data_IF_874354817106
#
_entry.id   IF_874354817106
#
_cell.length_a   1.000
_cell.length_b   1.000
_cell.length_c   1.000
_cell.angle_alpha   90.00
_cell.angle_beta   90.00
_cell.angle_gamma   90.00
#
_symmetry.space_group_name_H-M   'P 1'
#
loop_
_entity.id
_entity.type
_entity.pdbx_description
1 polymer ?
#
# COMPACT_ATOMS: atom_id res chain seq x y z
N UNK A 1 55.57 35.57 39.13
CA UNK A 1 55.37 37.33 39.42
C UNK A 1 53.74 37.53 38.78
N UNK A 2 52.67 38.29 39.81
CA UNK A 2 52.80 39.39 40.02
C UNK A 2 51.62 39.98 38.82
N UNK A 3 50.43 40.84 38.78
CA UNK A 3 49.84 40.91 40.09
C UNK A 3 48.69 41.87 39.09
N UNK A 4 47.39 41.28 40.17
CA UNK A 4 46.28 42.52 40.28
C UNK A 4 46.39 43.56 40.98
N UNK A 5 45.68 44.34 41.46
CA UNK A 5 44.58 44.62 41.51
C UNK A 5 43.50 45.74 41.23
N UNK A 6 42.14 46.20 41.56
CA UNK A 6 41.36 47.06 42.36
C UNK A 6 41.15 48.32 42.14
N UNK A 7 39.92 49.08 42.26
CA UNK A 7 39.21 49.08 43.74
C UNK A 7 37.55 49.78 43.01
N UNK A 8 36.32 49.20 43.68
CA UNK A 8 35.80 49.99 44.49
C UNK A 8 35.29 51.06 44.29
N UNK A 9 33.51 51.32 44.36
CA UNK A 9 32.72 51.30 46.10
C UNK A 9 31.72 52.20 45.80
N UNK A 10 30.72 51.16 46.08
CA UNK A 10 28.59 51.06 46.72
C UNK A 10 29.21 52.61 47.80
N UNK A 11 28.07 53.09 48.78
CA UNK A 11 26.93 52.76 48.85
C UNK A 11 25.52 53.73 49.22
N UNK A 12 23.89 52.89 49.27
CA UNK A 12 22.68 53.68 50.49
C UNK A 12 22.12 54.15 50.29
N UNK A 13 21.03 53.72 51.62
CA UNK A 13 19.45 54.15 50.79
C UNK A 13 19.27 55.16 52.08
N UNK A 14 18.24 55.73 52.02
CA UNK A 14 16.38 55.24 52.41
C UNK A 14 15.69 56.20 52.24
N UNK A 15 14.50 55.20 52.91
CA UNK A 15 13.28 55.72 53.53
C UNK A 15 12.07 57.08 53.12
N UNK A 16 10.85 56.93 53.04
CA UNK A 16 9.88 57.73 53.62
C UNK A 16 8.49 58.11 52.85
N UNK A 17 7.26 57.93 53.56
CA UNK A 17 6.14 59.22 53.45
C UNK A 17 5.21 59.58 52.51
N UNK A 18 4.05 58.48 52.94
CA UNK A 18 2.65 59.57 52.59
C UNK A 18 2.63 60.74 53.60
N UNK A 19 1.40 61.42 53.43
CA UNK A 19 -0.19 61.02 52.88
C UNK A 19 -1.09 62.18 52.15
N UNK A 20 -2.29 62.25 51.54
CA UNK A 20 -3.10 62.55 51.99
C UNK A 20 -4.67 63.05 50.80
N UNK A 21 -5.47 62.61 51.33
CA UNK A 21 -6.93 62.44 50.73
C UNK A 21 -7.33 63.86 51.23
N UNK A 22 -8.77 63.96 50.87
CA UNK A 22 -10.20 63.50 50.30
C UNK A 22 -11.33 64.05 49.97
N UNK A 23 -12.28 62.86 49.04
CA UNK A 23 -13.85 63.12 49.05
C UNK A 23 -14.04 63.20 47.63
N UNK A 24 -14.95 62.95 47.11
CA UNK A 24 -16.45 62.38 47.57
C UNK A 24 -16.83 61.67 46.35
N UNK A 25 -17.96 60.22 47.01
CA UNK A 25 -19.25 59.57 46.83
C UNK A 25 -19.47 58.60 46.05
N UNK A 26 -20.07 57.57 46.57
CA UNK A 26 -21.05 57.23 46.04
C UNK A 26 -20.96 55.50 45.19
N UNK A 27 -20.99 54.25 46.40
CA UNK A 27 -20.94 52.82 45.55
C UNK A 27 -22.54 52.55 45.38
N UNK A 28 -23.21 51.50 45.35
CA UNK A 28 -22.29 50.41 44.34
C UNK A 28 -23.08 49.30 43.90
N UNK A 29 -22.00 48.51 42.98
CA UNK A 29 -23.24 47.61 42.41
C UNK A 29 -21.81 45.91 42.43
N UNK A 30 -22.23 44.94 43.14
CA UNK A 30 -21.42 43.93 43.02
C UNK A 30 -21.02 42.75 42.05
N UNK A 31 -19.99 42.94 41.47
CA UNK A 31 -19.48 41.73 40.48
C UNK A 31 -18.51 40.56 41.26
N UNK A 32 -18.93 39.86 41.03
CA UNK A 32 -18.19 38.33 41.28
C UNK A 32 -17.79 38.47 40.28
N UNK A 33 -16.05 38.21 40.19
CA UNK A 33 -15.09 37.62 39.45
C UNK A 33 -15.02 36.38 39.12
N UNK A 34 -15.14 35.47 38.07
CA UNK A 34 -14.75 34.44 38.06
C UNK A 34 -13.61 34.52 37.32
N UNK A 35 -12.57 34.07 37.21
CA UNK A 35 -11.32 34.38 36.12
C UNK A 35 -11.34 33.33 35.08
N UNK A 36 -11.77 34.21 33.77
CA UNK A 36 -11.66 33.42 32.24
C UNK A 36 -9.92 33.73 31.50
N UNK A 37 -9.70 32.30 31.52
CA UNK A 37 -8.39 32.08 30.10
C UNK A 37 -9.26 30.55 29.49
N UNK A 38 -8.27 31.30 28.17
CA UNK A 38 -8.24 31.96 26.93
C UNK A 38 -8.98 31.13 25.90
N UNK A 39 -9.69 32.36 25.06
CA UNK A 39 -10.24 31.36 23.63
C UNK A 39 -8.86 31.93 22.48
N UNK A 40 -8.08 31.37 22.21
CA UNK A 40 -7.43 30.93 21.45
C UNK A 40 -8.02 30.35 20.14
N UNK A 41 -8.09 31.29 18.99
CA UNK A 41 -8.40 31.13 17.57
C UNK A 41 -8.35 30.33 17.21
N UNK A 42 -10.06 30.03 16.74
CA UNK A 42 -9.98 28.52 16.23
C UNK A 42 -9.23 27.72 15.23
N UNK A 43 -8.44 26.52 15.21
CA UNK A 43 -8.24 25.95 14.14
C UNK A 43 -9.01 25.69 12.78
N UNK A 44 -8.44 25.82 11.80
CA UNK A 44 -8.85 25.36 10.59
C UNK A 44 -9.70 24.08 10.68
N UNK A 45 -10.87 24.18 10.05
CA UNK A 45 -11.89 22.70 9.92
C UNK A 45 -10.99 22.10 9.48
N UNK A 46 -10.94 20.71 10.21
CA UNK A 46 -10.28 19.16 9.69
C UNK A 46 -11.22 18.95 8.96
N UNK A 47 -10.19 19.00 7.52
CA UNK A 47 -10.78 18.23 6.55
C UNK A 47 -11.35 17.04 6.88
N UNK A 48 -12.29 16.37 6.02
CA UNK A 48 -13.49 15.49 5.90
C UNK A 48 -12.81 14.03 6.52
N UNK A 49 -13.23 14.06 7.70
CA UNK A 49 -12.88 13.04 8.40
C UNK A 49 -12.99 11.91 7.45
N UNK A 50 -11.86 11.30 7.17
CA UNK A 50 -11.97 10.24 6.70
C UNK A 50 -12.70 8.83 6.86
N UNK A 51 -13.40 8.06 6.13
CA UNK A 51 -14.26 7.21 6.38
C UNK A 51 -13.64 5.97 7.66
N UNK A 52 -14.12 5.64 8.33
CA UNK A 52 -13.65 5.33 9.48
C UNK A 52 -13.04 3.67 10.05
N UNK A 53 -13.35 2.88 8.66
CA UNK A 53 -12.75 1.57 7.86
C UNK A 53 -11.06 2.66 7.88
N UNK A 54 -11.30 3.82 6.94
CA UNK A 54 -9.57 4.20 6.30
C UNK A 54 -8.60 4.70 7.40
N UNK A 55 -9.42 5.32 8.27
CA UNK A 55 -8.99 6.19 9.74
C UNK A 55 -7.79 4.86 10.09
N UNK A 56 -8.86 3.93 10.64
CA UNK A 56 -8.04 2.80 11.05
C UNK A 56 -7.03 1.91 10.14
N UNK A 57 -6.94 2.00 9.21
CA UNK A 57 -5.91 1.13 8.16
C UNK A 57 -5.06 2.22 8.13
N UNK A 58 -4.96 3.44 8.20
CA UNK A 58 -4.01 4.41 8.17
C UNK A 58 -3.27 4.71 9.53
N UNK A 59 -3.88 4.13 10.45
CA UNK A 59 -3.35 4.15 11.88
C UNK A 59 -2.34 2.78 11.70
N UNK A 60 -3.07 1.30 11.18
CA UNK A 60 -2.46 0.15 11.48
C UNK A 60 -1.24 0.55 10.15
N UNK A 61 -1.62 1.33 9.14
CA UNK A 61 0.10 1.89 8.04
C UNK A 61 0.59 2.14 8.88
N UNK A 62 1.02 3.40 9.98
CA UNK A 62 1.81 4.34 10.53
C UNK A 62 2.51 3.12 11.73
N UNK A 63 1.66 2.39 11.94
CA UNK A 63 2.93 1.52 13.13
C UNK A 63 3.12 0.51 12.09
N UNK A 64 3.23 -0.18 10.82
CA UNK A 64 4.04 -1.14 9.87
C UNK A 64 5.16 -0.41 9.77
N UNK A 65 4.98 1.10 9.43
CA UNK A 65 6.14 1.88 8.78
C UNK A 65 7.02 1.96 9.41
N UNK A 66 6.42 1.90 11.07
CA UNK A 66 7.58 2.64 12.41
C UNK A 66 8.08 0.97 12.44
N UNK A 67 8.10 0.26 12.69
CA UNK A 67 8.48 -1.57 12.59
C UNK A 67 9.13 -1.79 11.55
N UNK A 68 8.79 -1.74 10.07
CA UNK A 68 9.58 -1.85 9.37
C UNK A 68 11.16 -0.58 9.72
N UNK A 69 10.95 0.46 9.37
CA UNK A 69 11.91 1.22 9.70
C UNK A 69 13.12 0.84 11.12
N UNK A 70 12.33 0.62 12.04
CA UNK A 70 13.15 0.29 12.69
C UNK A 70 13.81 -1.67 12.27
N UNK A 71 13.46 -2.06 11.62
CA UNK A 71 13.94 -3.62 10.68
C UNK A 71 15.16 -3.40 9.81
N UNK A 72 15.18 -1.81 9.13
CA UNK A 72 15.89 -1.05 8.39
C UNK A 72 17.70 -0.58 8.80
N UNK A 73 18.28 -1.43 8.18
CA UNK A 73 19.99 -1.53 8.27
C UNK A 73 20.10 -0.10 8.38
N UNK A 74 20.92 0.90 9.75
CA UNK A 74 21.28 2.15 9.48
C UNK A 74 22.46 2.54 8.45
N UNK A 75 23.03 1.41 8.33
CA UNK A 75 23.98 1.87 7.39
C UNK A 75 24.07 0.88 5.39
N UNK A 76 24.98 1.57 4.61
CA UNK A 76 24.93 1.06 3.35
C UNK A 76 23.63 0.88 2.56
N UNK A 77 23.06 0.66 0.79
CA UNK A 77 22.53 0.56 0.50
C UNK A 77 22.51 -0.49 -0.55
N UNK A 78 20.59 -0.68 -0.92
CA UNK A 78 20.55 -1.96 -2.07
C UNK A 78 20.92 -1.52 -3.44
N UNK A 79 21.66 -1.51 -3.85
CA UNK A 79 22.03 -0.92 -5.49
C UNK A 79 21.64 -1.62 -6.11
N UNK A 80 20.80 -1.21 -7.18
CA UNK A 80 20.49 -2.06 -7.87
C UNK A 80 20.94 -0.86 -9.42
N UNK A 81 21.58 -1.68 -10.60
CA UNK A 81 21.71 -1.20 -11.72
C UNK A 81 21.17 -1.64 -12.59
N UNK A 82 20.38 -1.50 -13.56
CA UNK A 82 19.54 -1.92 -14.33
C UNK A 82 19.27 -1.34 -15.75
N UNK A 83 18.97 -1.74 -16.90
CA UNK A 83 18.45 -1.55 -18.24
C UNK A 83 16.79 -1.32 -18.26
N UNK A 84 16.55 -0.34 -19.16
CA UNK A 84 15.29 0.21 -19.30
C UNK A 84 14.58 -1.00 -20.02
N UNK A 85 15.40 -1.86 -21.13
CA UNK A 85 15.10 -2.69 -22.14
C UNK A 85 14.71 -3.97 -21.42
N UNK A 86 15.85 -4.48 -20.40
CA UNK A 86 15.64 -6.27 -20.23
C UNK A 86 15.30 -5.51 -18.31
N UNK A 87 14.80 -4.60 -17.67
CA UNK A 87 14.63 -4.30 -16.50
C UNK A 87 13.77 -5.85 -15.79
N UNK A 88 13.08 -6.48 -16.05
CA UNK A 88 12.78 -7.87 -15.37
C UNK A 88 13.75 -9.02 -15.24
N UNK A 89 14.95 -9.01 -15.98
CA UNK A 89 15.47 -10.33 -15.72
C UNK A 89 16.63 -10.04 -15.46
N UNK A 90 16.95 -8.23 -15.42
CA UNK A 90 17.95 -7.93 -14.95
C UNK A 90 17.79 -7.75 -13.28
N UNK A 91 16.46 -7.13 -13.03
CA UNK A 91 16.27 -7.01 -11.91
C UNK A 91 16.24 -8.47 -11.06
N UNK A 92 15.49 -9.56 -11.63
CA UNK A 92 15.83 -10.83 -11.31
C UNK A 92 17.22 -11.53 -10.69
N UNK A 93 18.02 -11.15 -11.49
CA UNK A 93 19.84 -11.84 -11.55
C UNK A 93 20.04 -11.03 -10.15
N UNK A 94 19.74 -9.80 -9.86
CA UNK A 94 20.25 -9.07 -8.80
C UNK A 94 19.47 -9.32 -7.60
N UNK A 95 18.22 -9.18 -7.84
CA UNK A 95 17.70 -9.47 -6.66
C UNK A 95 17.87 -10.74 -5.48
N UNK A 96 17.35 -12.39 -6.66
CA UNK A 96 17.94 -13.41 -6.25
C UNK A 96 19.18 -13.65 -5.75
N UNK A 97 19.90 -13.03 -6.37
CA UNK A 97 21.75 -12.89 -5.45
C UNK A 97 21.73 -12.39 -4.43
N UNK A 98 20.85 -11.68 -3.74
CA UNK A 98 20.91 -10.78 -2.55
C UNK A 98 19.97 -11.58 -1.49
N UNK A 99 20.47 -11.16 -0.23
CA UNK A 99 20.48 -11.73 0.90
C UNK A 99 19.05 -10.39 1.46
N UNK A 100 18.18 -11.08 2.20
CA UNK A 100 17.07 -10.54 2.53
C UNK A 100 17.69 -9.61 3.80
N UNK A 101 18.52 -9.60 4.66
CA UNK A 101 18.70 -7.89 4.80
C UNK A 101 19.41 -6.85 3.86
N UNK A 102 19.92 -7.52 2.58
CA UNK A 102 20.84 -6.27 2.36
C UNK A 102 19.95 -5.64 1.47
N UNK A 103 18.34 -6.00 1.02
CA UNK A 103 17.15 -5.78 0.22
C UNK A 103 16.64 -4.67 1.43
N UNK A 104 16.40 -5.03 2.33
CA UNK A 104 16.16 -4.29 3.67
C UNK A 104 16.80 -2.76 3.90
N UNK A 105 18.03 -2.66 3.11
CA UNK A 105 18.76 -1.40 2.84
C UNK A 105 18.26 -0.02 2.22
N UNK A 106 18.37 1.09 2.42
CA UNK A 106 18.19 2.05 1.68
C UNK A 106 18.08 1.68 -0.21
N UNK A 107 17.04 1.36 -0.52
CA UNK A 107 17.00 1.63 -1.84
C UNK A 107 18.08 2.48 -2.90
N UNK A 108 19.08 2.13 -3.33
CA UNK A 108 19.62 3.36 -4.14
C UNK A 108 19.46 2.97 -6.10
N UNK A 109 18.73 2.96 -6.95
CA UNK A 109 18.73 2.25 -8.16
C UNK A 109 19.13 3.29 -9.56
N UNK A 110 19.46 2.66 -10.16
CA UNK A 110 20.04 3.51 -11.63
C UNK A 110 19.73 3.00 -12.70
N UNK A 111 19.68 3.26 -13.65
CA UNK A 111 19.19 2.82 -14.56
C UNK A 111 20.19 3.10 -15.64
N UNK A 112 20.59 2.46 -16.52
CA UNK A 112 22.40 1.93 -17.59
C UNK A 112 22.05 3.24 -18.30
N UNK A 113 23.07 4.34 -18.10
CA UNK A 113 23.24 5.22 -19.45
C UNK A 113 22.30 6.44 -18.89
N UNK A 114 21.31 6.89 -17.72
CA UNK A 114 20.94 7.68 -17.43
C UNK A 114 21.58 8.35 -15.96
N UNK A 115 21.30 9.74 -16.02
CA UNK A 115 22.14 10.50 -14.96
C UNK A 115 20.72 10.43 -14.09
N UNK A 116 20.39 9.32 -13.28
CA UNK A 116 19.87 9.46 -12.34
C UNK A 116 19.63 11.45 -11.46
N UNK A 117 18.80 11.99 -11.65
CA UNK A 117 18.57 13.77 -10.73
C UNK A 117 18.11 13.30 -9.78
N UNK A 118 17.85 11.70 -8.70
CA UNK A 118 17.01 11.58 -7.37
C UNK A 118 16.95 10.16 -7.18
N UNK A 119 17.60 9.23 -6.45
CA UNK A 119 17.76 7.89 -6.17
C UNK A 119 16.06 7.63 -5.85
N UNK A 120 15.30 8.05 -5.38
CA UNK A 120 13.85 7.74 -4.59
C UNK A 120 12.76 8.24 -6.13
N UNK A 121 13.16 9.16 -6.86
CA UNK A 121 12.28 8.87 -7.90
C UNK A 121 12.49 7.54 -8.60
N UNK A 122 14.20 7.14 -8.95
CA UNK A 122 14.09 6.36 -10.19
C UNK A 122 13.22 4.72 -9.17
N UNK A 123 13.90 4.56 -8.00
CA UNK A 123 13.25 3.55 -6.98
C UNK A 123 12.07 3.28 -7.19
N UNK A 124 11.26 4.30 -7.37
CA UNK A 124 9.51 4.48 -7.44
C UNK A 124 9.10 4.07 -9.16
N UNK A 125 9.65 4.28 -10.10
CA UNK A 125 9.94 4.19 -11.66
C UNK A 125 10.22 2.81 -11.91
N UNK A 126 11.52 2.37 -10.95
CA UNK A 126 12.08 1.31 -11.63
C UNK A 126 11.44 -0.03 -11.16
N UNK A 127 10.02 0.06 -9.72
CA UNK A 127 9.54 -0.88 -9.26
C UNK A 127 8.25 -1.04 -9.64
N UNK A 128 7.75 0.38 -10.47
CA UNK A 128 6.47 0.81 -11.21
C UNK A 128 6.49 -0.35 -12.68
N UNK A 129 7.81 0.04 -13.56
CA UNK A 129 7.89 -0.72 -14.18
C UNK A 129 8.24 -2.23 -14.15
N UNK A 130 8.55 -2.52 -13.29
CA UNK A 130 8.90 -3.80 -13.17
C UNK A 130 7.71 -4.68 -12.68
N UNK A 131 7.04 -4.30 -12.03
CA UNK A 131 5.23 -4.75 -11.87
C UNK A 131 4.47 -4.70 -13.11
N UNK A 132 5.02 -3.62 -14.07
CA UNK A 132 3.99 -4.32 -15.30
C UNK A 132 3.95 -5.30 -16.07
N UNK A 133 5.97 -5.53 -15.96
CA UNK A 133 6.49 -6.56 -17.10
C UNK A 133 6.43 -8.02 -15.92
N UNK A 134 6.60 -8.19 -14.29
CA UNK A 134 6.60 -9.14 -13.55
C UNK A 134 4.47 -9.91 -13.38
N UNK A 135 3.51 -8.86 -13.83
CA UNK A 135 2.29 -8.90 -13.62
C UNK A 135 2.10 -9.54 -15.20
N UNK A 136 2.66 -8.85 -16.43
CA UNK A 136 2.27 -9.50 -18.04
C UNK A 136 2.18 -10.94 -17.86
N UNK A 137 0.94 -11.32 -18.10
CA UNK A 137 0.01 -12.86 -18.60
C UNK A 137 1.02 -13.39 -20.07
N UNK A 138 1.85 -12.67 -20.31
CA UNK A 138 2.68 -13.13 -21.67
C UNK A 138 4.03 -13.93 -20.78
N UNK A 139 4.59 -13.70 -19.70
CA UNK A 139 5.44 -14.12 -18.59
C UNK A 139 4.99 -15.37 -18.17
N UNK A 140 3.64 -15.90 -18.27
CA UNK A 140 3.27 -16.85 -17.88
C UNK A 140 3.15 -17.10 -16.23
N UNK A 141 3.27 -16.39 -15.67
CA UNK A 141 3.17 -16.22 -13.92
C UNK A 141 1.82 -15.97 -13.39
N UNK A 142 1.58 -15.05 -14.25
CA UNK A 142 -0.11 -14.36 -13.69
C UNK A 142 -0.95 -14.37 -14.74
N UNK A 143 -2.05 -14.98 -14.43
CA UNK A 143 -3.51 -14.76 -15.71
C UNK A 143 -4.32 -13.83 -14.68
N UNK A 144 -5.26 -13.58 -15.94
CA UNK A 144 -6.17 -12.55 -15.49
C UNK A 144 -7.38 -13.53 -14.94
N UNK A 145 -8.44 -13.11 -13.83
CA UNK A 145 -9.06 -13.87 -13.55
C UNK A 145 -10.04 -14.47 -14.18
N UNK A 146 -10.76 -13.47 -14.87
CA UNK A 146 -12.07 -13.16 -16.04
C UNK A 146 -11.62 -12.49 -17.04
N UNK A 147 -11.95 -12.59 -18.31
CA UNK A 147 -12.33 -11.79 -19.24
C UNK A 147 -12.96 -10.50 -18.86
N UNK A 148 -13.59 -10.22 -17.97
CA UNK A 148 -14.39 -8.76 -17.74
C UNK A 148 -13.18 -8.58 -16.38
N UNK A 149 -12.75 -8.77 -15.43
CA UNK A 149 -12.04 -8.17 -14.90
C UNK A 149 -10.69 -8.59 -14.74
N UNK A 150 -9.58 -7.57 -14.46
CA UNK A 150 -8.00 -7.21 -14.66
C UNK A 150 -7.38 -7.36 -13.41
N UNK A 151 -8.34 -7.98 -12.67
CA UNK A 151 -7.69 -8.84 -11.62
C UNK A 151 -6.98 -10.28 -11.86
N UNK A 152 -5.42 -9.93 -11.04
CA UNK A 152 -4.44 -10.99 -11.64
C UNK A 152 -4.88 -12.23 -10.58
N UNK A 153 -4.42 -13.73 -11.17
CA UNK A 153 -4.29 -15.01 -10.52
C UNK A 153 -2.95 -15.43 -11.02
N UNK A 154 -2.48 -16.73 -10.34
CA UNK A 154 -1.21 -17.42 -10.39
C UNK A 154 -1.97 -18.42 -11.71
N UNK A 155 -0.65 -18.12 -12.52
CA UNK A 155 -1.24 -19.58 -13.87
C UNK A 155 -1.13 -20.99 -13.05
N UNK A 156 -1.82 -21.51 -12.88
CA UNK A 156 -1.30 -23.48 -13.01
C UNK A 156 -0.58 -23.77 -13.70
N UNK A 157 -0.52 -23.19 -14.56
CA UNK A 157 0.40 -24.07 -16.29
C UNK A 157 1.89 -23.05 -16.34
N UNK A 158 1.79 -22.40 -15.38
CA UNK A 158 3.20 -21.24 -15.39
C UNK A 158 4.31 -22.87 -15.25
N UNK A 159 4.04 -23.95 -15.09
CA UNK A 159 5.08 -24.74 -14.98
C UNK A 159 5.75 -25.11 -16.26
N UNK A 160 5.45 -24.85 -17.30
CA UNK A 160 6.00 -24.64 -18.79
C UNK A 160 7.27 -24.15 -19.01
N UNK A 161 7.63 -22.93 -17.89
CA UNK A 161 8.39 -22.60 -17.76
C UNK A 161 8.89 -23.73 -16.39
N UNK A 162 10.43 -24.37 -16.72
CA UNK A 162 10.55 -25.16 -15.81
C UNK A 162 11.69 -24.08 -14.13
N UNK A 163 11.98 -22.73 -14.81
CA UNK A 163 12.35 -22.14 -13.43
C UNK A 163 10.94 -21.16 -12.44
N UNK A 164 9.77 -21.17 -13.04
CA UNK A 164 8.65 -20.64 -12.61
C UNK A 164 8.92 -20.19 -11.02
N UNK A 165 9.22 -21.33 -10.01
CA UNK A 165 9.25 -21.11 -8.97
C UNK A 165 10.46 -20.26 -8.66
N UNK A 166 11.47 -20.44 -8.67
CA UNK A 166 12.02 -18.91 -8.96
C UNK A 166 11.68 -17.35 -9.20
N UNK A 167 10.97 -17.87 -10.34
CA UNK A 167 10.18 -16.06 -10.22
C UNK A 167 9.60 -16.08 -9.52
N UNK A 168 8.67 -16.96 -9.08
CA UNK A 168 7.40 -16.75 -8.11
C UNK A 168 8.30 -16.14 -6.98
N UNK A 169 9.24 -17.02 -6.23
CA UNK A 169 10.67 -16.45 -5.11
C UNK A 169 10.64 -14.88 -5.49
N UNK A 170 11.35 -14.65 -6.44
CA UNK A 170 11.66 -13.47 -6.97
C UNK A 170 10.43 -12.27 -7.05
N UNK A 171 9.05 -12.42 -7.46
CA UNK A 171 8.17 -11.79 -7.40
C UNK A 171 7.74 -11.44 -5.71
N UNK A 172 7.32 -12.73 -5.05
CA UNK A 172 7.25 -12.46 -3.52
C UNK A 172 8.20 -11.23 -3.29
N UNK A 173 9.65 -11.39 -2.96
CA UNK A 173 10.64 -10.81 -2.90
C UNK A 173 10.18 -8.93 -3.43
N UNK A 174 9.93 -9.12 -4.43
CA UNK A 174 9.57 -7.38 -5.44
C UNK A 174 8.27 -7.33 -4.34
N UNK A 175 7.03 -7.80 -4.02
CA UNK A 175 6.32 -7.25 -3.02
C UNK A 175 6.81 -6.80 -1.77
N UNK A 176 7.50 -8.00 -0.93
CA UNK A 176 8.19 -7.51 -0.10
C UNK A 176 9.27 -6.70 0.11
N UNK A 177 9.29 -6.31 -0.97
CA UNK A 177 10.40 -4.55 -1.45
C UNK A 177 9.15 -3.28 -1.16
N UNK A 178 8.52 -3.33 -2.05
CA UNK A 178 7.17 -2.24 -2.53
C UNK A 178 6.61 -2.45 -0.90
N UNK A 179 6.14 -3.19 -0.18
CA UNK A 179 5.68 -3.00 0.75
C UNK A 179 7.17 -2.52 1.88
N UNK A 180 7.87 -2.78 2.08
CA UNK A 180 9.08 -2.36 3.24
C UNK A 180 9.30 -0.94 3.19
N UNK A 181 9.83 -0.97 1.24
CA UNK A 181 9.76 0.85 1.27
C UNK A 181 8.95 1.60 1.29
N UNK A 182 7.99 1.40 1.11
CA UNK A 182 6.77 1.90 0.79
C UNK A 182 5.95 2.11 -0.02
N UNK A 183 6.18 1.74 -1.47
CA UNK A 183 5.55 1.94 -2.87
C UNK A 183 5.09 1.21 -3.27
N UNK A 184 4.47 1.31 -4.27
CA UNK A 184 3.41 0.90 -4.70
C UNK A 184 3.41 -0.19 -6.12
N UNK A 185 2.92 -1.26 -5.95
CA UNK A 185 3.19 -2.22 -7.42
C UNK A 185 1.60 -1.87 -7.91
N UNK A 186 2.48 -1.53 -9.35
CA UNK A 186 0.72 -1.43 -10.22
C UNK A 186 0.32 -2.66 -11.06
N UNK A 187 -0.92 -3.42 -9.82
CA UNK A 187 -1.69 -4.63 -10.61
C UNK A 187 -2.11 -5.32 -9.33
N UNK A 188 -3.54 -5.14 -9.52
CA UNK A 188 -4.54 -6.16 -8.37
C UNK A 188 -4.06 -7.30 -8.70
N UNK A 189 -4.23 -8.41 -7.53
CA UNK A 189 -4.79 -9.34 -7.31
C UNK A 189 -6.10 -10.14 -7.32
N UNK A 190 -6.48 -10.81 -7.16
CA UNK A 190 -7.66 -11.52 -6.58
C UNK A 190 -7.95 -11.44 -4.48
N UNK A 191 -8.88 -10.97 -4.25
CA UNK A 191 -9.03 -11.01 -2.38
C UNK A 191 -8.54 -12.35 -2.25
N UNK A 192 -8.72 -13.40 -2.83
CA UNK A 192 -8.55 -15.16 -2.51
C UNK A 192 -6.70 -15.06 -2.41
N UNK A 193 -6.02 -14.32 -3.26
CA UNK A 193 -4.35 -13.87 -3.02
C UNK A 193 -4.43 -13.17 -2.04
N UNK A 194 -4.49 -12.48 -1.36
CA UNK A 194 -4.15 -11.53 -0.10
C UNK A 194 -4.46 -12.24 0.99
N UNK A 195 -5.89 -12.92 0.96
CA UNK A 195 -6.29 -13.70 1.88
C UNK A 195 -5.42 -15.18 2.53
N UNK A 196 -4.98 -15.40 1.30
CA UNK A 196 -3.86 -16.56 1.10
C UNK A 196 -2.25 -16.24 1.42
N UNK A 197 -2.35 -14.90 1.60
CA UNK A 197 -0.86 -13.95 2.07
C UNK A 197 -0.86 -13.58 3.24
N UNK A 198 -2.11 -13.44 3.68
CA UNK A 198 -2.46 -13.39 5.42
C UNK A 198 -2.55 -14.90 6.15
N UNK A 199 -2.67 -15.52 5.63
CA UNK A 199 -2.45 -17.15 6.17
C UNK A 199 -4.22 -17.02 6.29
N UNK A 200 -5.25 -16.77 5.77
CA UNK A 200 -6.63 -16.43 6.22
C UNK A 200 -7.22 -17.45 5.31
N UNK A 201 -8.22 -18.25 6.13
CA UNK A 201 -8.82 -19.52 5.48
C UNK A 201 -9.78 -18.91 4.37
N UNK A 202 -9.57 -19.09 3.11
CA UNK A 202 -10.93 -18.45 1.83
C UNK A 202 -12.58 -19.43 1.97
N UNK A 203 -13.22 -18.53 2.21
CA UNK A 203 -14.24 -18.56 2.12
C UNK A 203 -15.46 -18.65 0.78
N UNK A 204 -16.67 -19.33 0.91
CA UNK A 204 -17.67 -19.53 -0.48
C UNK A 204 -17.74 -18.04 -0.78
N UNK A 205 -17.84 -16.76 -0.33
CA UNK A 205 -17.63 -15.66 -0.75
C UNK A 205 -16.90 -15.19 -1.85
N UNK A 206 -15.28 -15.77 -1.96
CA UNK A 206 -14.28 -15.44 -2.82
C UNK A 206 -14.17 -16.08 -3.69
N UNK A 207 -15.24 -17.20 -3.90
CA UNK A 207 -15.41 -17.98 -5.29
C UNK A 207 -16.99 -17.25 -5.86
N UNK A 208 -17.40 -16.19 -5.25
CA UNK A 208 -18.55 -15.38 -6.10
C UNK A 208 -17.41 -14.63 -7.24
N UNK A 209 -16.45 -13.66 -6.86
CA UNK A 209 -15.90 -12.81 -7.54
C UNK A 209 -14.65 -13.68 -8.94
N UNK A 210 -14.48 -14.65 -8.58
CA UNK A 210 -13.80 -15.44 -9.60
C UNK A 210 -14.65 -16.94 -10.35
N UNK A 211 -15.25 -17.10 -9.62
CA UNK A 211 -16.37 -18.52 -10.60
C UNK A 211 -17.93 -18.62 -9.79
N UNK A 212 -19.25 -17.12 -10.74
CA UNK A 212 -20.29 -17.07 -9.98
C UNK A 212 -21.12 -18.89 -10.65
N UNK A 213 -20.89 -19.40 -10.75
CA UNK A 213 -21.12 -20.38 -11.36
C UNK A 213 -21.44 -21.84 -9.55
N UNK A 214 -20.03 -21.91 -9.68
CA UNK A 214 -19.25 -22.89 -9.02
C UNK A 214 -20.40 -22.32 -7.86
N UNK A 215 -20.17 -20.89 -7.44
CA UNK A 215 -20.35 -19.87 -6.39
C UNK A 215 -22.07 -20.46 -5.89
N UNK A 216 -23.06 -20.26 -7.06
CA UNK A 216 -24.16 -20.79 -7.02
C UNK A 216 -24.63 -22.21 -6.59
N UNK A 217 -23.97 -23.12 -7.30
CA UNK A 217 -23.95 -24.65 -6.73
C UNK A 217 -23.31 -24.99 -5.33
N UNK A 218 -22.73 -24.59 -5.06
CA UNK A 218 -22.01 -25.02 -3.41
C UNK A 218 -22.90 -24.01 -2.68
N UNK A 219 -23.24 -23.06 -3.10
CA UNK A 219 -24.35 -22.20 -2.21
C UNK A 219 -25.67 -22.80 -2.16
N UNK A 220 -26.00 -23.63 -3.17
CA UNK A 220 -27.23 -24.57 -3.52
C UNK A 220 -27.40 -25.57 -2.34
N UNK A 221 -25.91 -25.97 -2.35
CA UNK A 221 -25.66 -27.30 -1.65
C UNK A 221 -26.19 -27.38 -0.07
N UNK A 222 -25.23 -25.65 0.06
CA UNK A 222 -25.78 -25.45 1.57
C UNK A 222 -26.69 -25.26 1.68
N UNK A 223 -27.86 -24.99 1.15
CA UNK A 223 -29.00 -24.55 1.73
C UNK A 223 -30.14 -25.18 1.58
N UNK A 224 -29.99 -26.38 0.74
CA UNK A 224 -31.07 -27.39 -0.03
C UNK A 224 -30.73 -28.80 0.70
N UNK A 225 -31.47 -29.34 0.94
CA UNK A 225 -31.41 -31.07 0.96
C UNK A 225 -30.44 -32.09 0.09
N UNK A 226 -29.48 -32.30 0.57
CA UNK A 226 -28.71 -33.46 -0.49
C UNK A 226 -29.54 -34.46 -0.95
N UNK A 227 -30.67 -35.19 -0.16
CA UNK A 227 -31.00 -36.73 -0.04
C UNK A 227 -31.44 -37.00 -1.31
N UNK A 228 -30.84 -37.54 -1.76
CA UNK A 228 -31.64 -38.04 -3.29
C UNK A 228 -31.84 -37.45 -3.85
N UNK A 229 -30.91 -35.91 -4.53
CA UNK A 229 -30.54 -35.42 -5.28
C UNK A 229 -29.24 -34.97 -5.71
N UNK A 230 -28.48 -35.23 -4.77
CA UNK A 230 -26.93 -34.88 -4.88
C UNK A 230 -26.61 -36.42 -4.89
N UNK A 231 -25.47 -37.47 -5.50
CA UNK A 231 -24.84 -38.52 -5.07
C UNK A 231 -22.99 -38.06 -5.71
N UNK A 232 -22.82 -37.44 -4.43
CA UNK A 232 -21.17 -36.97 -5.03
C UNK A 232 -20.48 -37.28 -3.79
N UNK A 233 -18.94 -37.39 -3.90
CA UNK A 233 -18.27 -38.05 -2.70
C UNK A 233 -17.80 -37.02 -2.44
N UNK A 234 -16.40 -36.39 -1.41
CA UNK A 234 -15.19 -36.14 -0.98
C UNK A 234 -13.61 -36.34 -2.42
N UNK A 235 -14.32 -36.53 -3.76
CA UNK A 235 -13.51 -36.43 -5.14
C UNK A 235 -14.16 -35.60 -6.01
N UNK A 236 -13.03 -35.01 -6.29
CA UNK A 236 -13.34 -34.02 -7.85
C UNK A 236 -12.84 -34.24 -8.63
N UNK A 237 -13.94 -34.26 -9.99
CA UNK A 237 -13.20 -34.77 -11.22
C UNK A 237 -12.65 -33.56 -12.13
N UNK A 238 -11.79 -33.41 -12.80
CA UNK A 238 -10.79 -32.20 -13.37
C UNK A 238 -10.36 -33.22 -14.92
N UNK A 239 -10.97 -32.07 -15.71
CA UNK A 239 -10.12 -32.30 -17.06
C UNK A 239 -9.04 -31.50 -17.26
N UNK A 240 -7.79 -32.16 -17.37
CA UNK A 240 -6.71 -32.08 -17.68
C UNK A 240 -6.34 -32.28 -18.68
N UNK A 241 -6.13 -31.19 -20.07
CA UNK A 241 -5.52 -31.79 -21.14
C UNK A 241 -6.51 -33.01 -21.66
N UNK A 242 -7.84 -32.91 -21.58
CA UNK A 242 -8.28 -34.26 -22.07
C UNK A 242 -8.56 -35.20 -21.43
N UNK A 243 -7.40 -35.58 -20.61
CA UNK A 243 -7.72 -36.72 -19.78
C UNK A 243 -8.34 -36.12 -18.09
N UNK A 244 -9.54 -37.12 -17.77
CA UNK A 244 -10.17 -36.67 -16.24
C UNK A 244 -9.46 -37.44 -15.13
N UNK A 245 -9.35 -36.59 -14.67
CA UNK A 245 -8.65 -36.73 -13.14
C UNK A 245 -9.02 -36.73 -11.87
N UNK A 246 -9.43 -37.84 -11.31
CA UNK A 246 -10.41 -37.60 -10.10
C UNK A 246 -9.16 -36.95 -8.96
N UNK A 247 -9.22 -35.95 -8.04
CA UNK A 247 -8.47 -35.58 -6.77
C UNK A 247 -9.58 -35.75 -5.81
N UNK A 248 -9.20 -36.31 -4.87
CA UNK A 248 -9.87 -36.54 -3.80
C UNK A 248 -9.49 -35.30 -2.32
N UNK A 249 -10.75 -34.89 -1.98
CA UNK A 249 -10.51 -33.65 -1.35
C UNK A 249 -10.02 -33.64 0.40
N UNK A 250 -9.95 -35.05 0.67
CA UNK A 250 -9.26 -35.55 1.80
C UNK A 250 -8.74 -36.92 1.62
N UNK A 251 -8.24 -37.61 2.17
CA UNK A 251 -7.59 -39.05 2.48
C UNK A 251 -9.02 -39.70 2.61
N UNK A 252 -8.89 -40.98 1.68
CA UNK A 252 -10.17 -41.82 0.81
C UNK A 252 -11.19 -41.22 0.65
N UNK A 253 -11.27 -39.83 0.14
CA UNK A 253 -12.21 -39.28 -0.34
C UNK A 253 -13.50 -39.90 -1.27
N UNK A 254 -13.17 -40.74 -1.70
CA UNK A 254 -13.64 -41.30 -3.47
C UNK A 254 -14.69 -42.07 -2.34
N UNK A 255 -14.56 -42.81 -1.28
CA UNK A 255 -15.39 -43.73 -0.37
C UNK A 255 -16.31 -43.36 0.45
N UNK A 256 -16.18 -42.03 0.99
CA UNK A 256 -17.15 -40.82 1.39
C UNK A 256 -17.94 -40.22 0.77
N UNK A 257 -19.27 -40.38 1.06
CA UNK A 257 -20.17 -39.67 0.61
C UNK A 257 -21.07 -38.65 1.25
N UNK A 258 -20.74 -37.50 0.50
CA UNK A 258 -21.31 -36.44 0.73
C UNK A 258 -22.67 -36.13 1.41
N UNK A 259 -23.20 -36.01 2.57
CA UNK A 259 -24.31 -36.30 3.03
C UNK A 259 -24.75 -34.63 3.96
N UNK A 260 -26.23 -35.10 4.28
CA UNK A 260 -26.14 -33.43 5.04
C UNK A 260 -25.75 -33.26 6.10
N UNK A 261 -25.24 -34.12 7.19
CA UNK A 261 -23.96 -33.42 8.12
C UNK A 261 -22.38 -33.11 7.84
N UNK A 262 -22.28 -33.67 6.41
CA UNK A 262 -20.46 -33.67 6.02
C UNK A 262 -20.90 -32.44 5.03
N UNK A 263 -21.90 -31.73 4.42
CA UNK A 263 -21.95 -30.92 3.13
C UNK A 263 -20.84 -29.82 3.48
N UNK A 264 -21.32 -29.31 4.47
CA UNK A 264 -19.71 -27.97 5.08
C UNK A 264 -18.70 -28.29 4.90
N UNK A 265 -18.33 -29.66 5.48
CA UNK A 265 -17.53 -30.05 4.87
C UNK A 265 -16.38 -29.93 3.79
N UNK A 266 -16.92 -30.64 2.63
CA UNK A 266 -16.83 -30.48 1.61
C UNK A 266 -17.36 -29.49 1.07
N UNK A 267 -18.06 -28.73 1.00
CA UNK A 267 -17.66 -27.57 0.13
C UNK A 267 -16.76 -26.68 0.72
N UNK A 268 -16.13 -26.44 2.33
CA UNK A 268 -15.07 -26.00 2.50
C UNK A 268 -13.71 -26.46 1.93
N UNK A 269 -13.61 -27.61 1.46
CA UNK A 269 -12.75 -28.62 0.95
C UNK A 269 -12.64 -28.34 -0.20
N UNK A 270 -13.53 -28.44 -0.65
CA UNK A 270 -14.19 -27.76 -2.23
C UNK A 270 -13.54 -26.62 -2.92
N UNK A 271 -13.81 -25.57 -2.05
CA UNK A 271 -13.40 -24.05 -2.10
C UNK A 271 -11.84 -23.33 -1.94
N UNK A 272 -11.54 -24.47 -1.22
CA UNK A 272 -9.87 -24.35 -0.81
C UNK A 272 -9.25 -25.22 -2.25
N UNK A 273 -9.73 -26.45 -2.18
CA UNK A 273 -8.83 -26.87 -3.95
C UNK A 273 -9.01 -26.30 -4.79
N UNK A 274 -10.17 -25.13 -5.10
CA UNK A 274 -10.32 -24.76 -6.22
C UNK A 274 -9.30 -23.67 -6.54
N UNK A 275 -9.23 -22.98 -5.51
CA UNK A 275 -8.01 -22.11 -5.35
C UNK A 275 -6.06 -22.36 -5.15
N UNK A 276 -6.72 -23.37 -4.46
CA UNK A 276 -5.12 -24.12 -4.53
C UNK A 276 -4.51 -24.88 -5.16
N UNK A 277 -5.06 -25.68 -6.46
CA UNK A 277 -5.07 -26.52 -7.66
C UNK A 277 -4.12 -25.81 -8.14
N UNK A 278 -3.03 -26.86 -8.58
CA UNK A 278 -1.88 -26.42 -9.71
C UNK A 278 -1.32 -25.30 -9.17
N UNK A 279 -1.33 -24.61 -8.02
CA UNK A 279 -0.67 -23.54 -7.90
C UNK A 279 -0.35 -23.43 -6.55
N UNK A 280 -0.28 -24.53 -5.62
CA UNK A 280 0.24 -24.79 -4.28
C UNK A 280 1.90 -24.50 -4.23
N UNK A 281 2.78 -24.98 -4.99
CA UNK A 281 3.86 -24.80 -4.85
C UNK A 281 4.58 -23.05 -5.62
N UNK A 282 3.95 -22.38 -6.08
CA UNK A 282 4.05 -21.16 -6.89
C UNK A 282 3.67 -20.12 -5.43
N UNK A 283 2.80 -20.70 -5.06
CA UNK A 283 2.20 -19.83 -4.00
C UNK A 283 3.25 -19.67 -2.89
N UNK A 284 3.93 -21.36 -2.75
CA UNK A 284 4.35 -21.33 -1.80
C UNK A 284 6.03 -20.48 -1.69
N UNK A 285 6.41 -20.70 -2.65
CA UNK A 285 7.73 -19.97 -3.04
C UNK A 285 7.44 -18.41 -3.20
N UNK A 286 5.72 -17.59 -3.96
CA UNK A 286 5.85 -16.37 -3.57
C UNK A 286 5.90 -16.01 -2.09
N UNK A 287 4.93 -16.68 -1.02
CA UNK A 287 4.74 -15.96 -0.32
C UNK A 287 6.53 -16.44 0.60
N UNK A 288 6.91 -17.35 0.66
CA UNK A 288 8.58 -17.45 1.01
C UNK A 288 9.03 -16.36 0.54
N UNK A 289 9.25 -15.74 -0.29
CA UNK A 289 9.78 -14.16 -1.10
C UNK A 289 9.16 -13.00 -0.36
N UNK A 290 7.71 -12.64 -0.06
CA UNK A 290 7.28 -11.92 0.86
C UNK A 290 7.72 -11.69 2.09
N UNK A 291 7.81 -12.61 2.86
CA UNK A 291 7.96 -13.52 4.14
C UNK A 291 9.75 -12.88 4.58
N UNK A 292 10.20 -13.58 3.40
CA UNK A 292 11.87 -12.86 3.88
C UNK A 292 12.31 -11.32 3.87
N UNK A 293 11.71 -10.72 3.34
CA UNK A 293 11.52 -9.40 3.74
C UNK A 293 10.64 -8.69 4.46
N UNK A 294 9.55 -8.99 4.59
CA UNK A 294 7.94 -8.15 5.45
C UNK A 294 7.72 -9.79 6.76
N UNK A 295 8.23 -9.42 7.59
CA UNK A 295 7.99 -10.48 8.70
C UNK A 295 6.26 -10.82 8.79
N UNK A 296 6.13 -12.02 8.81
CA UNK A 296 4.56 -12.19 8.92
C UNK A 296 3.59 -11.60 9.87
N UNK A 297 4.26 -11.89 10.76
CA UNK A 297 3.29 -10.83 12.39
C UNK A 297 2.78 -9.62 12.33
N UNK A 298 3.58 -8.88 11.30
CA UNK A 298 3.29 -7.58 11.07
C UNK A 298 2.46 -7.51 9.65
N UNK A 299 1.58 -7.86 9.10
CA UNK A 299 0.43 -8.35 8.70
C UNK A 299 -0.53 -8.92 9.48
N UNK A 300 -0.45 -9.75 10.66
CA UNK A 300 -1.90 -10.06 11.30
C UNK A 300 -2.52 -9.17 11.45
N UNK A 301 -2.75 -8.18 11.78
CA UNK A 301 -3.49 -6.34 11.66
C UNK A 301 -4.20 -6.41 11.15
N UNK A 302 -3.66 -6.49 9.46
CA UNK A 302 -4.26 -6.60 8.23
C UNK A 302 -5.99 -7.21 7.81
N UNK A 303 -6.74 -6.99 7.01
CA UNK A 303 -7.40 -7.65 6.47
C UNK A 303 -7.25 -8.10 4.93
N UNK A 304 -7.49 -8.06 4.22
CA UNK A 304 -7.27 -8.76 2.88
C UNK A 304 -7.66 -7.63 1.90
N UNK A 305 -8.56 -6.97 2.38
CA UNK A 305 -9.07 -5.24 1.74
C UNK A 305 -8.12 -4.38 1.85
N UNK A 306 -7.47 -4.58 3.27
CA UNK A 306 -6.22 -3.37 3.53
C UNK A 306 -5.03 -3.92 3.13
N UNK A 307 -4.94 -5.31 3.05
CA UNK A 307 -3.11 -5.67 2.37
C UNK A 307 -3.08 -5.12 0.79
N UNK A 308 -4.27 -5.40 -0.11
CA UNK A 308 -4.60 -4.85 -0.94
C UNK A 308 -4.24 -3.32 -1.44
N UNK A 309 -4.42 -2.56 -0.04
CA UNK A 309 -4.57 -1.20 -0.54
C UNK A 309 -3.07 -0.65 -0.11
N UNK A 310 -2.33 -1.91 0.87
CA UNK A 310 -1.17 -0.97 1.54
C UNK A 310 -0.32 -1.23 0.07
N UNK A 311 -0.40 -2.77 -0.97
CA UNK A 311 0.36 -3.41 -2.17
C UNK A 311 0.21 -2.43 -3.61
N UNK A 312 -1.14 -2.32 -3.21
CA UNK A 312 -1.20 -1.56 -4.56
C UNK A 312 -1.47 0.07 -4.66
N UNK A 313 -2.31 0.54 -3.57
CA UNK A 313 -1.87 2.07 -3.13
C UNK A 313 -3.99 2.23 -3.44
N UNK A 314 -4.27 3.46 -3.30
CA UNK A 314 -5.45 4.03 -4.26
C UNK A 314 -5.25 4.02 -5.85
N UNK A 315 -6.34 3.34 -6.67
CA UNK A 315 -6.32 3.45 -7.56
C UNK A 315 -7.07 4.43 -8.39
N UNK A 316 -8.27 5.04 -7.70
CA UNK A 316 -9.21 5.96 -8.21
C UNK A 316 -8.75 7.37 -7.53
N UNK A 317 -8.19 8.14 -8.44
CA UNK A 317 -7.53 9.32 -8.38
C UNK A 317 -8.64 10.57 -8.18
N UNK A 318 -9.01 11.22 -7.02
CA UNK A 318 -9.81 12.47 -6.20
C UNK A 318 -9.13 13.60 -6.77
N UNK A 319 -9.62 14.53 -7.79
CA UNK A 319 -9.14 15.65 -8.28
C UNK A 319 -9.22 16.62 -7.70
N UNK A 320 -10.34 16.18 -6.74
CA UNK A 320 -10.42 17.87 -5.62
C UNK A 320 -9.70 17.72 -4.41
N UNK A 321 -8.99 16.27 -4.22
CA UNK A 321 -7.75 16.29 -3.77
C UNK A 321 -6.62 16.39 -3.74
N UNK A 322 -6.15 16.02 -5.30
CA UNK A 322 -5.37 16.49 -6.22
C UNK A 322 -5.19 18.06 -6.42
N UNK A 323 -6.32 18.78 -6.67
CA UNK A 323 -6.14 20.15 -6.38
C UNK A 323 -5.81 21.19 -5.29
N UNK A 324 -6.42 20.84 -4.50
CA UNK A 324 -6.36 21.24 -2.82
C UNK A 324 -4.96 20.88 -2.31
N UNK A 325 -4.28 19.70 -2.95
CA UNK A 325 -3.13 19.56 -2.17
C UNK A 325 -1.80 20.00 -3.07
N UNK A 326 -1.99 20.76 -4.11
CA UNK A 326 -0.70 21.15 -5.12
C UNK A 326 -0.77 22.77 -4.74
N UNK A 327 1.26 22.56 -4.49
CA UNK A 327 1.91 23.55 -4.29
C UNK A 327 1.92 24.60 -6.18
N UNK A 328 1.62 25.81 -5.86
CA UNK A 328 2.21 26.25 -6.80
C UNK A 328 3.41 27.39 -6.62
N UNK A 329 3.97 27.84 -7.57
CA UNK A 329 5.24 28.15 -7.67
C UNK A 329 5.62 29.03 -8.88
N UNK A 330 5.73 30.54 -8.47
CA UNK A 330 5.80 31.16 -9.49
C UNK A 330 4.55 31.36 -10.52
N UNK A 331 3.65 31.38 -9.77
CA UNK A 331 2.24 31.67 -10.48
C UNK A 331 1.07 31.09 -9.26
N UNK A 332 -0.47 32.08 -9.32
CA UNK A 332 -1.36 31.13 -8.82
C UNK A 332 -2.56 31.03 -9.28
N UNK A 333 -3.67 30.31 -8.30
CA UNK A 333 -4.94 29.59 -9.09
C UNK A 333 -5.59 30.08 -10.27
N UNK A 334 -4.75 31.89 -10.46
CA UNK A 334 -6.06 32.32 -11.47
C UNK A 334 -4.89 32.94 -12.61
N UNK A 335 -3.69 32.09 -12.63
CA UNK A 335 -3.10 32.30 -13.30
C UNK A 335 -3.68 31.11 -14.88
N UNK A 336 -3.69 31.74 -16.32
CA UNK A 336 -4.53 31.10 -16.86
C UNK A 336 -3.94 29.98 -17.41
N UNK A 337 -2.80 29.55 -17.21
CA UNK A 337 -1.84 28.18 -17.04
C UNK A 337 -2.33 26.99 -16.37
N UNK A 338 -2.83 27.58 -15.27
CA UNK A 338 -3.01 26.72 -13.99
C UNK A 338 -4.44 26.31 -14.30
N UNK A 339 -4.89 27.45 -14.45
CA UNK A 339 -7.03 27.11 -14.95
C UNK A 339 -6.81 25.98 -16.35
N UNK A 340 -5.81 26.13 -17.01
CA UNK A 340 -5.88 25.14 -18.20
C UNK A 340 -5.89 23.35 -17.99
N UNK A 341 -4.21 23.94 -16.69
CA UNK A 341 -4.14 22.51 -16.31
C UNK A 341 -5.06 21.63 -15.95
N UNK A 342 -5.68 22.43 -15.09
CA UNK A 342 -6.58 22.06 -14.30
C UNK A 342 -8.31 21.30 -15.02
N UNK A 343 -8.40 22.31 -16.14
CA UNK A 343 -9.48 21.84 -17.00
C UNK A 343 -9.06 21.08 -17.75
N UNK A 344 -8.01 20.54 -18.07
CA UNK A 344 -7.73 19.51 -18.71
C UNK A 344 -7.69 18.41 -18.00
N UNK A 345 -7.21 18.54 -16.71
CA UNK A 345 -6.90 16.82 -16.02
C UNK A 345 -8.18 16.65 -15.97
N UNK A 346 -9.86 17.42 -15.71
CA UNK A 346 -10.65 17.29 -15.52
C UNK A 346 -11.62 16.84 -16.33
N UNK A 347 -11.00 16.97 -17.42
CA UNK A 347 -11.43 15.93 -18.94
C UNK A 347 -10.90 14.73 -19.25
N UNK A 348 -9.63 14.31 -18.66
CA UNK A 348 -9.07 13.55 -18.73
C UNK A 348 -9.58 12.11 -18.63
N UNK A 349 -9.76 11.33 -18.47
CA UNK A 349 -9.76 9.83 -18.78
C UNK A 349 -9.03 9.54 -17.10
N UNK A 350 -9.58 8.39 -16.42
CA UNK A 350 -8.53 7.96 -15.40
C UNK A 350 -7.20 6.89 -15.52
N UNK A 351 -7.27 6.65 -16.84
CA UNK A 351 -5.98 6.08 -17.08
C UNK A 351 -5.07 7.55 -17.37
N UNK A 352 -5.65 8.27 -18.54
CA UNK A 352 -4.75 9.77 -18.63
C UNK A 352 -4.37 10.62 -17.45
N UNK A 353 -4.91 10.61 -16.16
CA UNK A 353 -4.40 10.86 -15.06
C UNK A 353 -3.59 10.49 -14.31
N UNK A 354 -3.87 8.67 -14.18
CA UNK A 354 -2.78 8.29 -13.82
C UNK A 354 -1.33 7.96 -14.54
N UNK A 355 -1.26 8.45 -16.11
CA UNK A 355 -0.26 8.47 -16.37
C UNK A 355 0.85 9.74 -16.37
N UNK A 356 -0.48 11.37 -15.96
CA UNK A 356 0.19 12.26 -15.49
C UNK A 356 0.88 12.25 -14.43
N UNK A 357 0.25 11.69 -13.29
CA UNK A 357 0.91 11.33 -12.06
C UNK A 357 1.70 10.47 -11.95
N UNK A 358 1.66 9.67 -12.84
CA UNK A 358 3.16 8.36 -13.02
C UNK A 358 4.02 9.88 -13.65
N UNK A 359 3.92 10.27 -14.76
CA UNK A 359 5.06 11.07 -15.25
C UNK A 359 5.69 11.88 -14.42
N UNK A 360 5.00 12.77 -13.31
CA UNK A 360 5.59 13.51 -12.55
C UNK A 360 5.67 12.97 -10.97
N UNK A 361 5.44 12.07 -10.83
CA UNK A 361 5.74 11.19 -9.52
C UNK A 361 6.22 10.04 -9.38
N UNK A 362 6.42 9.30 -10.46
CA UNK A 362 7.09 7.88 -10.77
C UNK A 362 6.09 6.84 -9.84
N UNK A 363 4.73 7.26 -9.88
CA UNK A 363 4.35 6.28 -9.32
C UNK A 363 2.61 6.67 -10.41
N UNK A 364 1.79 6.10 -10.37
CA UNK A 364 0.40 5.76 -11.08
C UNK A 364 -0.87 5.91 -9.99
N UNK A 365 -0.27 5.53 -8.40
CA UNK A 365 -0.70 5.40 -7.17
C UNK A 365 -0.77 6.32 -6.58
N UNK A 366 -2.14 6.77 -5.73
CA UNK A 366 -1.95 8.08 -4.26
C UNK A 366 -2.19 7.41 -3.16
N UNK A 367 -1.17 7.65 -2.22
CA UNK A 367 -1.38 7.36 -1.01
C UNK A 367 -2.62 7.40 -0.33
N UNK A 368 -3.01 6.11 0.63
CA UNK A 368 -4.20 6.22 1.65
C UNK A 368 -4.81 7.57 1.84
N UNK A 369 -3.55 8.27 2.70
CA UNK A 369 -4.25 9.63 3.60
C UNK A 369 -4.50 10.42 1.73
N UNK A 370 -4.29 10.36 0.85
CA UNK A 370 -4.74 11.60 -0.25
C UNK A 370 -3.10 11.89 -0.82
N UNK A 371 -3.72 12.82 -1.61
CA UNK A 371 -2.28 13.99 -1.86
C UNK A 371 -1.51 14.81 -0.87
N UNK A 372 -2.01 15.04 0.34
CA UNK A 372 -1.31 15.42 1.47
C UNK A 372 -0.21 14.79 1.63
N UNK A 373 -0.20 13.76 1.56
CA UNK A 373 0.84 12.52 2.03
C UNK A 373 1.54 12.22 1.00
N UNK A 374 1.61 12.96 -0.41
CA UNK A 374 2.40 12.50 -1.89
C UNK A 374 3.62 12.24 -1.27
N UNK A 375 4.50 11.50 -1.58
CA UNK A 375 6.22 10.98 -1.08
C UNK A 375 7.11 11.71 -1.90
N UNK A 376 8.38 12.23 -1.62
CA UNK A 376 8.89 13.16 -2.25
C UNK A 376 10.04 11.56 -2.40
N UNK A 377 11.59 12.04 -3.33
CA UNK A 377 12.58 11.43 -3.95
C UNK A 377 13.28 11.30 -2.90
N UNK A 378 13.65 12.64 -2.21
CA UNK A 378 14.57 13.11 -0.78
C UNK A 378 14.02 12.18 0.42
N UNK A 379 14.77 11.19 0.82
CA UNK A 379 14.52 10.50 2.50
C UNK A 379 14.48 11.59 3.15
N UNK A 380 14.14 13.12 3.07
CA UNK A 380 13.50 13.89 3.86
C UNK A 380 12.66 13.04 4.80
N UNK A 381 12.36 13.69 5.98
CA UNK A 381 11.37 13.42 6.58
C UNK A 381 9.84 14.20 6.48
N UNK A 382 8.99 13.71 5.76
CA UNK A 382 7.89 14.94 5.48
C UNK A 382 7.57 14.30 3.83
N UNK A 383 5.99 14.85 3.47
CA UNK A 383 5.46 14.58 2.35
C UNK A 383 5.90 15.49 1.60
N UNK A 384 5.92 15.20 0.28
CA UNK A 384 5.72 16.08 -0.66
C UNK A 384 4.52 16.63 -2.09
N UNK A 385 4.29 17.55 -2.13
CA UNK A 385 3.00 18.05 -2.37
C UNK A 385 3.46 18.34 -3.89
N UNK A 386 2.51 17.95 -4.37
CA UNK A 386 2.30 17.83 -5.92
C UNK A 386 2.68 19.39 -6.29
N UNK A 387 3.49 20.06 -7.36
CA UNK A 387 3.72 21.16 -7.67
C UNK A 387 3.63 21.57 -9.11
N UNK A 388 3.21 22.57 -8.95
CA UNK A 388 2.82 23.35 -10.40
C UNK A 388 3.99 24.58 -10.31
N UNK A 389 5.01 24.51 -11.35
CA UNK A 389 5.88 25.71 -11.66
C UNK A 389 6.48 26.02 -12.58
N UNK A 390 5.58 27.23 -12.78
CA UNK A 390 6.04 28.09 -13.79
C UNK A 390 7.08 28.76 -13.83
N UNK A 391 7.89 28.15 -15.31
CA UNK A 391 9.18 28.56 -15.74
C UNK A 391 9.05 29.31 -17.08
N UNK A 392 10.32 29.82 -17.19
CA UNK A 392 10.22 31.34 -18.43
C UNK A 392 11.08 29.78 -18.77
N UNK A 393 10.76 29.68 -20.40
CA UNK A 393 11.25 28.51 -21.31
C UNK A 393 12.45 29.39 -21.71
N UNK A 394 13.40 28.47 -21.60
CA UNK A 394 14.37 29.20 -22.77
C UNK A 394 14.37 29.14 -24.15
N UNK A 395 15.10 29.96 -24.64
CA UNK A 395 14.03 30.16 -26.10
C UNK A 395 14.99 29.32 -26.88
#
# INVERSE_FOLDING_TARGET
KKNNPSSTQTPAVPSSANPSTPSSGGEPSSTTTTPVIPTTPAAPPEGEALPKYRRDLVAKQKILRAELTALQPQSGHCRLEVSRTEIFEESYRLIMKMRPKDMRKRLMVKFRGEEGLDYGGVAREWLYLLSHEMLNPQYGLFQYSREDNYTLQINPDSSVNPEHLSYFHFAGRIIGIAVFHGHYIDGGFTTPFYKMLLNKPITLEDIEGVDPELHRSLTWMLENDLTGVIDTTFAVEVNSFGVLKVHELKTGGKDIIVTEENKKEYVKLYVNYRFMRGIEQQFLALQKGFTEIVPAQLMRPFDERELELIIGGLGSIDIQDWKANTRLKHCSAETPVVQWFWQIVENYSEEMRARLLQFVTGSSRVPLQGFKALQGSTGAVGPRLFTIHVIDAPQ
#
